data_IF_691622323014
#
_entry.id   IF_691622323014
#
_cell.length_a   1.000
_cell.length_b   1.000
_cell.length_c   1.000
_cell.angle_alpha   90.00
_cell.angle_beta   90.00
_cell.angle_gamma   90.00
#
_symmetry.space_group_name_H-M   'P 1'
#
loop_
_entity.id
_entity.type
_entity.pdbx_description
1 polymer ?
#
# COMPACT_ATOMS: atom_id res chain seq x y z
N UNK A 1 13.71 22.88 -8.30
CA UNK A 1 13.18 21.68 -8.95
C UNK A 1 11.79 21.62 -8.63
N UNK A 2 11.04 21.41 -9.82
CA UNK A 2 9.62 21.47 -10.25
C UNK A 2 8.66 20.62 -9.69
N UNK A 3 8.54 20.52 -8.06
CA UNK A 3 7.16 19.82 -7.62
C UNK A 3 6.58 19.89 -8.31
N UNK A 4 6.14 19.08 -9.36
CA UNK A 4 4.89 18.75 -10.09
C UNK A 4 3.79 18.59 -8.92
N UNK A 5 2.42 20.05 -8.73
CA UNK A 5 1.76 19.95 -8.03
C UNK A 5 0.78 19.34 -9.28
N UNK A 6 0.39 17.85 -8.47
CA UNK A 6 -0.98 17.02 -9.06
C UNK A 6 -1.95 18.14 -8.94
N UNK A 7 -2.91 18.42 -10.12
CA UNK A 7 -3.79 19.51 -10.08
C UNK A 7 -5.32 19.20 -9.06
N UNK A 8 -5.54 20.50 -8.41
CA UNK A 8 -6.43 20.00 -7.47
C UNK A 8 -8.01 19.16 -8.00
N UNK A 9 -7.65 19.41 -9.63
CA UNK A 9 -8.95 18.58 -9.78
C UNK A 9 -8.80 16.97 -10.27
N UNK A 10 -7.15 16.91 -10.19
CA UNK A 10 -7.06 15.30 -10.49
C UNK A 10 -7.04 14.50 -9.08
N UNK A 11 -7.14 14.97 -7.86
CA UNK A 11 -7.20 14.32 -6.51
C UNK A 11 -8.64 14.52 -6.48
N UNK A 12 -9.47 15.48 -6.80
CA UNK A 12 -11.16 15.20 -6.85
C UNK A 12 -11.69 14.08 -7.76
N UNK A 13 -11.02 13.77 -9.21
CA UNK A 13 -11.08 12.54 -9.95
C UNK A 13 -10.68 11.52 -8.82
N UNK A 14 -9.40 11.34 -8.69
CA UNK A 14 -9.03 9.93 -8.14
C UNK A 14 -10.08 9.58 -6.39
N UNK A 15 -10.90 11.10 -5.70
CA UNK A 15 -11.71 10.65 -4.39
C UNK A 15 -13.24 10.15 -5.43
N UNK A 16 -13.71 10.51 -6.53
CA UNK A 16 -14.52 10.59 -6.87
C UNK A 16 -14.60 9.12 -7.80
N UNK A 17 -13.76 8.95 -8.09
CA UNK A 17 -13.73 7.21 -8.46
C UNK A 17 -13.76 6.54 -7.49
N UNK A 18 -13.48 6.47 -6.73
CA UNK A 18 -13.19 5.73 -5.22
C UNK A 18 -15.07 5.34 -4.77
N UNK A 19 -15.69 6.69 -4.77
CA UNK A 19 -16.56 7.08 -4.35
C UNK A 19 -17.79 6.10 -5.47
N UNK A 20 -17.19 6.29 -6.22
CA UNK A 20 -18.27 5.33 -7.42
C UNK A 20 -17.75 3.97 -7.24
N UNK A 21 -16.97 3.14 -6.63
CA UNK A 21 -16.86 1.87 -6.72
C UNK A 21 -15.44 1.09 -6.83
N UNK A 22 -14.33 2.25 -7.36
CA UNK A 22 -13.06 1.36 -6.84
C UNK A 22 -12.42 1.62 -5.72
N UNK A 23 -11.13 0.66 -5.79
CA UNK A 23 -10.69 0.64 -4.68
C UNK A 23 -9.24 0.57 -4.74
N UNK A 24 -8.19 1.22 -3.83
CA UNK A 24 -6.60 1.24 -4.11
C UNK A 24 -6.21 0.16 -2.98
N UNK A 25 -5.41 -0.76 -2.75
CA UNK A 25 -4.62 -1.59 -2.55
C UNK A 25 -3.32 -1.24 -2.53
N UNK A 26 -2.61 -0.09 -1.43
CA UNK A 26 -1.14 0.05 -1.27
C UNK A 26 -0.05 -0.68 -0.57
N UNK A 27 0.87 -1.60 -0.77
CA UNK A 27 1.52 -2.74 0.03
C UNK A 27 3.20 -2.27 0.19
N UNK A 28 3.93 -2.47 1.11
CA UNK A 28 4.97 -2.67 1.09
C UNK A 28 5.17 -3.41 1.74
N UNK A 29 6.74 -3.91 1.45
CA UNK A 29 7.24 -4.97 2.15
C UNK A 29 8.85 -4.64 2.13
N UNK A 30 9.35 -4.74 3.76
CA UNK A 30 10.68 -4.71 3.40
C UNK A 30 11.56 -6.35 3.60
N UNK A 31 12.57 -6.46 2.88
CA UNK A 31 13.85 -7.66 2.81
C UNK A 31 14.35 -8.04 4.20
N UNK A 32 14.05 -7.56 5.62
CA UNK A 32 14.74 -7.74 6.99
C UNK A 32 14.96 -9.01 7.32
N UNK A 33 14.17 -9.95 6.49
CA UNK A 33 14.49 -11.45 6.91
C UNK A 33 15.42 -12.13 5.30
N UNK A 34 16.00 -11.59 4.66
CA UNK A 34 16.51 -12.06 3.23
C UNK A 34 15.13 -12.39 2.06
N UNK A 35 15.75 -13.88 2.07
CA UNK A 35 14.93 -14.68 1.03
C UNK A 35 13.49 -14.75 1.71
N UNK A 36 13.57 -14.73 2.60
CA UNK A 36 12.09 -15.12 3.49
C UNK A 36 10.88 -13.41 3.41
N UNK A 37 11.67 -12.73 3.01
CA UNK A 37 10.95 -11.45 3.28
C UNK A 37 10.99 -10.81 4.61
N UNK A 38 10.58 -9.58 5.00
CA UNK A 38 9.93 -8.74 6.16
C UNK A 38 8.99 -8.45 7.08
N UNK A 39 8.73 -7.55 7.25
CA UNK A 39 7.65 -7.20 7.49
C UNK A 39 6.62 -5.80 6.49
N UNK A 40 5.78 -6.47 6.36
CA UNK A 40 4.55 -5.86 5.32
C UNK A 40 3.62 -5.26 5.85
N UNK A 41 2.85 -4.10 5.19
CA UNK A 41 2.50 -3.09 5.33
C UNK A 41 1.56 -2.76 3.76
N UNK A 42 -0.26 -2.70 4.40
CA UNK A 42 -1.00 -2.59 3.26
C UNK A 42 -2.07 -1.82 3.66
N UNK A 43 -2.19 -0.87 2.82
CA UNK A 43 -3.23 0.17 3.22
C UNK A 43 -3.96 -0.02 1.80
N UNK A 44 -5.84 -0.47 2.47
CA UNK A 44 -6.50 0.00 1.53
C UNK A 44 -7.47 0.96 1.23
N UNK A 45 -7.22 2.09 -0.02
CA UNK A 45 -8.40 3.05 0.46
C UNK A 45 -9.66 2.72 -0.22
N UNK A 46 -10.70 3.24 0.18
CA UNK A 46 -11.93 2.54 -0.16
C UNK A 46 -13.04 3.46 0.25
N UNK A 47 -14.14 3.20 -0.17
CA UNK A 47 -15.66 4.42 0.08
C UNK A 47 -15.89 3.37 1.59
N UNK A 48 -16.20 4.64 2.53
CA UNK A 48 -17.12 4.03 3.53
C UNK A 48 -18.50 3.52 3.30
N UNK A 49 -19.00 2.39 3.53
CA UNK A 49 -20.07 1.94 3.64
C UNK A 49 -21.40 2.23 3.36
N UNK A 50 -21.29 3.55 4.12
CA UNK A 50 -22.45 4.38 4.59
C UNK A 50 -22.27 5.67 4.14
N UNK A 51 -21.46 6.21 4.10
CA UNK A 51 -20.97 7.59 3.72
C UNK A 51 -20.30 7.87 2.89
N UNK A 52 -20.35 9.27 1.99
CA UNK A 52 -19.68 9.86 0.86
C UNK A 52 -18.52 10.36 1.16
N UNK A 53 -17.70 9.31 2.00
CA UNK A 53 -16.29 9.67 2.44
C UNK A 53 -15.19 8.60 1.81
N UNK A 54 -14.20 8.46 2.20
CA UNK A 54 -13.17 7.66 1.88
C UNK A 54 -12.45 7.34 3.45
N UNK A 55 -12.20 6.09 3.52
CA UNK A 55 -11.70 5.32 4.66
C UNK A 55 -10.37 4.26 4.09
N UNK A 56 -9.78 4.02 5.31
CA UNK A 56 -8.43 3.18 4.80
C UNK A 56 -8.70 1.90 6.01
N UNK A 57 -8.99 0.89 5.24
CA UNK A 57 -8.24 -0.45 5.97
C UNK A 57 -6.54 -0.47 6.08
N UNK A 58 -6.34 -1.19 7.31
CA UNK A 58 -4.83 -1.07 7.80
C UNK A 58 -4.81 -2.68 7.99
N UNK A 59 -3.38 -3.19 7.78
CA UNK A 59 -2.89 -4.40 7.75
C UNK A 59 -1.79 -4.16 7.82
N UNK A 60 -0.80 -4.41 9.16
CA UNK A 60 0.54 -4.83 9.12
C UNK A 60 1.23 -6.63 9.30
N UNK A 61 1.65 -6.80 8.61
CA UNK A 61 2.14 -8.83 9.08
C UNK A 61 3.50 -8.23 9.35
N UNK A 62 3.89 -8.95 10.61
CA UNK A 62 5.25 -9.32 10.99
C UNK A 62 5.67 -10.47 9.99
N UNK A 63 7.59 -10.29 9.22
CA UNK A 63 8.11 -10.91 8.73
C UNK A 63 8.31 -12.64 9.96
N UNK A 64 8.32 -13.34 8.95
CA UNK A 64 9.44 -14.57 10.04
C UNK A 64 9.66 -15.76 9.01
N UNK A 65 10.81 -16.13 9.92
CA UNK A 65 11.49 -17.33 9.31
C UNK A 65 11.05 -18.89 9.54
N UNK A 66 10.05 -18.58 10.34
CA UNK A 66 9.42 -20.02 10.53
C UNK A 66 8.56 -20.22 9.42
N UNK A 67 8.57 -21.59 8.83
CA UNK A 67 7.87 -21.60 7.67
C UNK A 67 6.15 -22.13 8.04
N UNK A 68 5.24 -21.68 7.35
CA UNK A 68 4.00 -21.71 7.70
C UNK A 68 3.57 -23.23 8.14
N UNK A 69 2.88 -23.78 8.80
CA UNK A 69 2.38 -25.33 8.48
C UNK A 69 2.09 -25.78 7.35
N UNK A 70 1.84 -26.61 7.29
CA UNK A 70 1.27 -27.84 6.16
C UNK A 70 -0.19 -26.94 5.53
N UNK A 71 -0.54 -26.89 4.32
CA UNK A 71 -1.36 -26.14 3.75
C UNK A 71 -3.08 -26.59 4.28
N UNK A 72 -3.34 -27.75 4.55
CA UNK A 72 -4.35 -28.59 5.11
C UNK A 72 -4.79 -28.73 6.77
N UNK A 73 -3.72 -27.88 7.32
CA UNK A 73 -3.26 -27.80 8.49
C UNK A 73 -4.69 -27.13 9.45
N UNK A 74 -5.26 -27.44 10.38
CA UNK A 74 -6.31 -26.91 11.12
C UNK A 74 -5.36 -25.23 11.81
N UNK A 75 -4.07 -25.32 12.02
CA UNK A 75 -3.73 -24.53 12.44
C UNK A 75 -2.87 -22.85 11.56
N UNK A 76 -3.21 -23.53 10.44
CA UNK A 76 -2.67 -22.44 9.28
C UNK A 76 -3.37 -21.19 9.44
N UNK A 77 -4.35 -21.14 10.07
CA UNK A 77 -5.46 -19.55 9.84
C UNK A 77 -4.55 -18.87 10.99
N UNK A 78 -4.60 -20.00 12.28
CA UNK A 78 -4.05 -18.73 13.31
C UNK A 78 -2.54 -18.81 13.53
N UNK A 79 -1.53 -19.55 12.50
CA UNK A 79 -0.45 -19.23 12.31
C UNK A 79 -0.82 -17.55 11.18
N UNK A 80 -1.60 -17.87 10.43
CA UNK A 80 -1.35 -15.82 9.71
C UNK A 80 -1.77 -15.03 10.57
N UNK A 81 -2.96 -15.66 11.44
CA UNK A 81 -3.93 -14.55 12.15
C UNK A 81 -2.46 -14.07 13.72
N UNK A 82 -1.06 -14.70 13.81
CA UNK A 82 -0.27 -14.10 15.08
C UNK A 82 0.76 -13.47 14.77
N UNK A 83 0.99 -13.71 13.04
CA UNK A 83 1.71 -12.41 12.82
C UNK A 83 1.27 -11.20 12.17
N UNK A 84 0.06 -10.75 12.15
CA UNK A 84 -1.01 -9.55 12.23
C UNK A 84 -0.85 -8.89 13.76
N UNK A 85 0.19 -7.54 12.99
CA UNK A 85 0.65 -7.07 14.50
C UNK A 85 0.07 -5.53 14.80
N UNK A 86 -0.78 -5.37 13.28
CA UNK A 86 -2.10 -4.20 13.20
C UNK A 86 -3.00 -4.48 12.62
N UNK A 87 -4.22 -4.46 12.73
CA UNK A 87 -5.37 -4.61 11.84
C UNK A 87 -6.30 -3.15 12.06
N UNK A 88 -6.87 -2.72 11.34
CA UNK A 88 -7.56 -1.37 11.78
C UNK A 88 -8.44 -1.27 10.29
N UNK A 89 -10.01 -1.38 10.37
CA UNK A 89 -10.75 -1.24 9.40
C UNK A 89 -11.75 0.32 9.44
N UNK A 90 -11.65 0.62 8.37
CA UNK A 90 -12.32 1.49 8.32
C UNK A 90 -11.81 3.00 8.80
N UNK A 91 -10.54 3.23 8.85
CA UNK A 91 -10.28 4.83 9.41
C UNK A 91 -10.67 5.64 8.58
N UNK A 92 -11.59 6.74 8.77
CA UNK A 92 -12.00 8.09 7.93
C UNK A 92 -10.38 8.72 7.39
N UNK A 93 -10.54 9.19 5.97
CA UNK A 93 -9.48 9.61 5.59
C UNK A 93 -9.59 11.43 5.26
N UNK A 94 -9.12 12.19 5.62
CA UNK A 94 -8.81 13.41 5.84
C UNK A 94 -8.26 13.82 4.94
N UNK A 95 -8.40 15.40 4.06
CA UNK A 95 -8.38 15.89 2.39
C UNK A 95 -6.69 15.12 2.43
N UNK A 96 -5.76 15.53 3.69
CA UNK A 96 -4.54 15.59 3.06
C UNK A 96 -3.70 13.82 2.57
N UNK A 97 -4.84 12.57 3.82
CA UNK A 97 -3.98 11.56 3.59
C UNK A 97 -4.54 11.47 2.13
N UNK A 98 -5.82 11.80 1.80
CA UNK A 98 -6.17 11.26 0.60
C UNK A 98 -5.00 12.12 -0.73
N UNK A 99 -4.67 13.04 -0.47
CA UNK A 99 -3.75 13.45 -1.30
C UNK A 99 -2.29 12.88 -1.17
N UNK A 100 -1.97 12.02 -0.11
CA UNK A 100 -0.87 11.61 0.07
C UNK A 100 -0.89 10.25 -0.81
N UNK A 101 -2.33 9.70 -0.37
CA UNK A 101 -2.63 8.56 -1.30
C UNK A 101 -2.13 8.44 -2.70
N UNK A 102 -3.32 9.51 -3.39
CA UNK A 102 -2.93 10.07 -4.90
C UNK A 102 -1.67 9.95 -5.17
N UNK A 103 -0.57 10.49 -4.62
CA UNK A 103 0.60 11.27 -4.73
C UNK A 103 1.49 9.36 -4.49
N UNK A 104 1.17 9.00 -3.33
CA UNK A 104 1.86 7.49 -3.43
C UNK A 104 1.61 6.87 -4.72
N UNK A 105 0.20 7.05 -5.06
CA UNK A 105 0.31 6.00 -6.83
C UNK A 105 0.76 6.58 -7.69
N UNK A 106 1.00 7.63 -7.56
CA UNK A 106 1.72 8.71 -8.70
C UNK A 106 3.44 8.62 -8.61
N UNK A 107 3.68 8.44 -7.35
CA UNK A 107 4.92 8.28 -7.76
C UNK A 107 5.56 7.20 -8.13
N UNK A 108 5.00 5.85 -7.85
CA UNK A 108 5.10 4.90 -8.16
C UNK A 108 4.93 4.47 -9.90
N UNK A 109 3.88 5.03 -10.78
CA UNK A 109 3.66 5.08 -11.72
C UNK A 109 4.27 5.33 -12.72
N UNK A 110 4.97 6.91 -12.05
CA UNK A 110 6.20 8.04 -12.30
C UNK A 110 7.59 7.17 -12.94
N UNK A 111 7.47 6.46 -11.74
CA UNK A 111 8.86 5.61 -11.10
C UNK A 111 9.23 4.24 -12.26
N UNK A 112 8.38 3.75 -12.57
CA UNK A 112 8.24 2.57 -13.14
C UNK A 112 7.72 3.10 -15.12
N UNK A 113 7.29 4.37 -15.38
CA UNK A 113 7.24 4.78 -16.46
C UNK A 113 8.51 5.32 -16.93
N UNK A 114 9.58 5.96 -16.09
CA UNK A 114 11.00 6.29 -16.13
C UNK A 114 11.91 5.46 -16.37
N UNK A 115 11.57 4.40 -15.64
CA UNK A 115 12.82 3.15 -15.22
C UNK A 115 12.66 2.01 -16.08
N UNK A 116 12.55 1.89 -17.14
CA UNK A 116 12.54 0.70 -17.81
C UNK A 116 12.96 -0.59 -17.68
N UNK A 117 14.36 -0.31 -17.08
CA UNK A 117 15.31 -1.06 -16.47
C UNK A 117 15.39 -1.57 -14.92
N UNK A 118 14.63 -2.78 -14.14
CA UNK A 118 14.79 -2.64 -13.05
C UNK A 118 16.50 -2.77 -12.42
N UNK A 119 16.84 -1.25 -11.88
CA UNK A 119 17.92 -1.07 -10.96
C UNK A 119 17.94 -1.99 -9.86
N UNK A 120 18.50 -2.88 -9.61
CA UNK A 120 18.59 -4.24 -8.22
C UNK A 120 18.54 -3.07 -7.06
N UNK A 121 17.25 -3.27 -6.61
CA UNK A 121 17.11 -2.71 -5.45
C UNK A 121 18.12 -2.30 -4.47
N UNK A 122 18.39 -1.26 -4.25
CA UNK A 122 19.43 -0.72 -3.33
C UNK A 122 18.69 -0.66 -1.73
N UNK A 123 17.38 -0.85 -1.79
CA UNK A 123 16.77 -0.18 -0.17
C UNK A 123 16.06 -1.47 0.33
N UNK A 124 16.07 -2.45 -0.54
CA UNK A 124 15.59 -3.80 1.09
C UNK A 124 13.49 -3.75 0.17
N UNK A 125 13.63 -3.00 -0.48
CA UNK A 125 11.97 -2.78 -0.36
C UNK A 125 10.86 -3.67 -1.56
N UNK A 126 10.15 -4.02 -1.16
CA UNK A 126 9.29 -4.48 -2.50
C UNK A 126 8.09 -3.30 -2.70
N UNK A 127 7.26 -2.69 -3.49
CA UNK A 127 6.12 -2.05 -3.23
C UNK A 127 5.40 -2.25 -4.31
N UNK A 128 3.75 -2.20 -3.97
CA UNK A 128 2.86 -3.06 -4.73
C UNK A 128 1.44 -1.92 -4.58
N UNK A 129 0.98 -1.73 -5.95
CA UNK A 129 -0.27 -0.98 -5.90
C UNK A 129 -0.91 -2.18 -7.04
N UNK A 130 -2.71 -2.01 -6.58
CA UNK A 130 -3.22 -2.82 -7.24
C UNK A 130 -4.80 -1.95 -7.13
N UNK A 131 -5.42 -1.89 -7.91
CA UNK A 131 -7.15 -1.39 -7.76
C UNK A 131 -7.87 -2.83 -7.58
N UNK A 132 -9.19 -2.80 -7.15
CA UNK A 132 -9.86 -3.88 -6.71
C UNK A 132 -9.99 -4.62 -8.14
N UNK A 133 -10.20 -3.53 -9.54
CA UNK A 133 -10.77 -4.94 -10.59
C UNK A 133 -9.73 -5.20 -11.32
N UNK A 134 -7.91 -5.08 -10.66
CA UNK A 134 -6.96 -5.54 -11.29
C UNK A 134 -6.74 -5.04 -12.93
N UNK A 135 -7.28 -3.86 -13.39
CA UNK A 135 -6.98 -3.31 -14.34
C UNK A 135 -5.86 -2.21 -14.61
N UNK A 136 -5.05 -1.83 -12.82
CA UNK A 136 -4.40 -1.35 -12.69
C UNK A 136 -3.73 -1.73 -11.62
N UNK A 137 -2.39 -2.38 -11.97
CA UNK A 137 -1.50 -2.94 -11.18
C UNK A 137 0.33 -2.70 -11.22
N UNK A 138 0.71 -2.43 -10.49
CA UNK A 138 2.15 -1.80 -10.34
C UNK A 138 2.73 -2.96 -9.31
N UNK A 139 4.12 -3.39 -10.00
CA UNK A 139 4.65 -4.12 -9.68
C UNK A 139 6.28 -3.46 -8.80
N UNK A 140 6.59 -2.90 -8.23
CA UNK A 140 8.35 -2.55 -8.04
C UNK A 140 8.99 -2.89 -7.05
N UNK A 141 10.22 -3.64 -7.69
CA UNK A 141 11.01 -4.78 -7.38
C UNK A 141 12.30 -4.20 -7.16
N UNK A 142 12.71 -2.75 -7.81
CA UNK A 142 13.94 -1.70 -7.60
C UNK A 142 13.65 -0.89 -6.93
N UNK A 143 12.64 -0.74 -6.17
CA UNK A 143 11.91 -0.68 -4.82
C UNK A 143 12.82 1.08 -4.73
N UNK A 144 12.20 2.01 -4.86
CA UNK A 144 12.43 2.96 -4.95
C UNK A 144 11.79 3.59 -3.09
N UNK A 145 12.07 4.01 -2.41
CA UNK A 145 11.88 4.84 -0.25
C UNK A 145 10.83 4.39 -0.67
N UNK A 146 9.74 5.37 -1.94
CA UNK A 146 8.15 5.76 -1.97
C UNK A 146 7.92 6.64 -0.47
N UNK A 147 8.22 7.91 -0.85
CA UNK A 147 8.10 8.63 0.10
C UNK A 147 6.92 9.25 0.86
N UNK A 148 6.03 9.02 -0.26
CA UNK A 148 4.42 9.48 -0.08
C UNK A 148 3.75 8.77 0.49
N UNK A 149 3.98 7.60 0.06
CA UNK A 149 3.30 6.16 1.47
C UNK A 149 4.21 6.07 2.29
N UNK A 150 5.38 6.28 2.87
CA UNK A 150 6.02 6.55 4.03
C UNK A 150 5.10 8.30 5.13
N UNK A 151 4.93 8.99 4.39
CA UNK A 151 4.67 10.33 4.52
C UNK A 151 2.88 9.23 4.84
N UNK A 152 2.23 8.86 3.97
CA UNK A 152 0.91 8.30 4.59
C UNK A 152 0.70 7.54 5.82
N UNK A 153 1.49 6.13 5.58
CA UNK A 153 2.02 5.81 6.81
C UNK A 153 2.50 6.40 8.52
N UNK A 154 2.81 7.34 8.24
CA UNK A 154 3.01 8.20 9.23
C UNK A 154 1.90 9.29 9.97
N UNK A 155 0.84 9.29 9.10
CA UNK A 155 -0.13 10.26 9.38
C UNK A 155 -1.30 9.22 9.16
N UNK A 156 -0.97 7.91 9.05
CA UNK A 156 -2.17 6.99 9.61
C UNK A 156 -1.96 6.25 11.01
N UNK A 157 -0.78 7.24 11.44
CA UNK A 157 -0.10 6.34 12.93
C UNK A 157 0.49 5.16 12.60
N UNK A 158 0.49 4.59 11.40
CA UNK A 158 1.37 3.23 11.51
C UNK A 158 2.81 3.16 12.11
N UNK A 159 3.08 2.61 12.53
CA UNK A 159 4.30 2.12 13.75
C UNK A 159 4.76 1.05 12.50
#
# INVERSE_FOLDING_TARGET
MNTNIASTSEIESFKESILLGQSFELSQQDDSLGEWGGNRVIIQIKKMPKEKELCADIKKIKGTKEPPPPSHSPLLQAYYERLISQESSCIPLDKNQVDLAYRAILELTKHKLNDPIPQFSQFGLINFITNKDSTFIIHDHSSIKWSNFQALKKSLNIK
#
